data_IF_038980696740
#
_entry.id   IF_038980696740
#
_cell.length_a   1.000
_cell.length_b   1.000
_cell.length_c   1.000
_cell.angle_alpha   90.00
_cell.angle_beta   90.00
_cell.angle_gamma   90.00
#
_symmetry.space_group_name_H-M   'P 1'
#
loop_
_entity.id
_entity.type
_entity.pdbx_description
1 polymer ?
#
# COMPACT_ATOMS: atom_id res chain seq x y z
N UNK A 1 8.54 4.05 -16.38
CA UNK A 1 9.57 3.13 -15.19
C UNK A 1 8.99 1.62 -14.84
N UNK A 2 9.90 0.63 -15.04
CA UNK A 2 9.37 -0.40 -14.48
C UNK A 2 9.97 -1.52 -13.87
N UNK A 3 9.68 -2.11 -12.66
CA UNK A 3 10.44 -2.60 -11.58
C UNK A 3 10.15 -4.20 -11.64
N UNK A 4 11.01 -4.99 -11.32
CA UNK A 4 11.15 -6.41 -11.37
C UNK A 4 10.15 -6.68 -10.26
N UNK A 5 9.33 -8.26 -10.46
CA UNK A 5 8.52 -8.76 -9.96
C UNK A 5 8.65 -9.84 -9.66
N UNK A 6 7.90 -10.58 -9.31
CA UNK A 6 8.24 -11.95 -8.93
C UNK A 6 7.67 -12.44 -7.38
N UNK A 7 7.18 -13.94 -7.21
CA UNK A 7 6.57 -14.64 -6.07
C UNK A 7 7.85 -14.93 -5.51
N UNK A 8 9.12 -14.62 -5.77
CA UNK A 8 10.42 -14.73 -5.20
C UNK A 8 10.45 -13.41 -4.49
N UNK A 9 9.83 -12.56 -4.09
CA UNK A 9 9.72 -11.49 -3.65
C UNK A 9 9.07 -11.59 -2.12
N UNK A 10 8.43 -12.88 -2.06
CA UNK A 10 7.75 -12.90 -0.34
C UNK A 10 8.79 -13.53 0.14
N UNK A 11 8.46 -12.63 1.46
CA UNK A 11 9.05 -13.01 2.90
C UNK A 11 10.83 -11.83 2.83
N UNK A 12 10.54 -10.99 1.37
CA UNK A 12 11.95 -10.31 1.36
C UNK A 12 11.58 -8.63 1.72
N UNK A 13 12.69 -7.85 1.86
CA UNK A 13 12.89 -6.53 2.29
C UNK A 13 13.43 -6.04 0.89
N UNK A 14 12.85 -5.08 0.15
CA UNK A 14 12.76 -4.11 -1.09
C UNK A 14 13.10 -2.75 -1.02
N UNK A 15 13.86 -1.92 -1.75
CA UNK A 15 13.61 -1.10 -1.61
C UNK A 15 12.44 -0.46 -3.29
N UNK A 16 12.25 1.01 -3.54
CA UNK A 16 11.40 1.66 -4.63
C UNK A 16 11.37 0.80 -5.72
N UNK A 17 12.68 0.35 -6.06
CA UNK A 17 12.97 -0.30 -7.13
C UNK A 17 12.96 -1.53 -7.54
N UNK A 18 12.75 -2.47 -6.60
CA UNK A 18 12.54 -3.96 -6.27
C UNK A 18 13.53 -4.47 -6.39
N UNK A 19 14.89 -3.48 -5.15
CA UNK A 19 15.82 -4.17 -5.41
C UNK A 19 16.11 -5.02 -3.99
N UNK A 20 16.65 -6.18 -3.39
CA UNK A 20 16.57 -6.35 -2.20
C UNK A 20 17.89 -5.15 -1.51
N UNK A 21 17.31 -5.49 -0.10
CA UNK A 21 18.08 -4.72 1.35
C UNK A 21 18.16 -5.20 2.17
N UNK A 22 17.65 -6.63 2.25
CA UNK A 22 17.93 -7.34 3.48
C UNK A 22 18.69 -8.60 3.74
N UNK A 23 19.86 -8.06 2.86
CA UNK A 23 21.04 -9.14 2.66
C UNK A 23 20.86 -10.47 2.25
N UNK A 24 20.02 -10.80 1.72
CA UNK A 24 20.00 -12.26 1.40
C UNK A 24 20.26 -12.58 -0.12
N UNK A 25 20.41 -11.91 -0.97
CA UNK A 25 21.32 -12.23 -2.13
C UNK A 25 19.93 -11.68 -3.24
N UNK A 26 20.21 -11.90 -4.09
CA UNK A 26 19.53 -11.39 -5.31
C UNK A 26 17.86 -11.69 -5.97
N UNK A 27 17.16 -11.34 -5.97
CA UNK A 27 15.84 -12.11 -6.45
C UNK A 27 15.79 -12.24 -7.94
N UNK A 28 15.53 -13.57 -8.12
CA UNK A 28 15.07 -13.43 -9.66
C UNK A 28 14.09 -13.10 -10.23
N UNK A 29 13.78 -11.81 -11.03
CA UNK A 29 12.83 -11.13 -11.68
C UNK A 29 12.14 -12.32 -12.64
N UNK A 30 10.77 -12.79 -12.62
CA UNK A 30 9.93 -13.19 -13.84
C UNK A 30 9.40 -12.34 -14.44
N UNK A 31 8.92 -11.37 -13.74
CA UNK A 31 7.93 -10.23 -14.55
C UNK A 31 8.54 -8.91 -14.34
N UNK A 32 8.39 -7.89 -15.78
CA UNK A 32 8.18 -6.33 -14.96
C UNK A 32 7.03 -5.88 -15.08
N UNK A 33 6.82 -4.85 -13.94
CA UNK A 33 5.76 -4.03 -14.55
C UNK A 33 5.55 -2.76 -14.09
N UNK A 34 5.34 -1.58 -15.07
CA UNK A 34 5.47 -0.38 -14.98
C UNK A 34 4.78 0.31 -13.22
N UNK A 35 5.35 1.07 -12.95
CA UNK A 35 5.26 1.74 -11.79
C UNK A 35 4.28 2.48 -11.08
N UNK A 36 3.98 3.56 -12.97
CA UNK A 36 2.68 4.39 -13.14
C UNK A 36 1.45 2.93 -14.28
N UNK A 37 0.93 2.83 -13.23
CA UNK A 37 -0.44 2.43 -14.13
C UNK A 37 -1.90 2.67 -13.78
N UNK A 38 -2.62 2.91 -14.99
CA UNK A 38 -3.94 3.25 -15.38
C UNK A 38 -4.46 2.41 -14.06
N UNK A 39 -5.76 2.69 -13.32
CA UNK A 39 -6.31 1.85 -12.49
C UNK A 39 -7.31 1.19 -13.61
N UNK A 40 -8.28 0.02 -12.84
CA UNK A 40 -8.97 -0.75 -13.98
C UNK A 40 -9.90 -0.01 -14.48
N UNK A 41 -10.64 -0.59 -15.53
CA UNK A 41 -11.92 0.69 -15.51
C UNK A 41 -13.24 -0.29 -14.91
N UNK A 42 -14.04 0.61 -15.42
CA UNK A 42 -16.18 0.26 -14.45
C UNK A 42 -15.96 -1.48 -15.10
N UNK A 43 -15.96 -1.38 -16.46
CA UNK A 43 -16.42 -3.26 -16.81
C UNK A 43 -15.44 -3.68 -15.99
N UNK A 44 -14.04 -3.68 -16.19
CA UNK A 44 -13.29 -4.77 -15.42
C UNK A 44 -13.27 -5.00 -13.16
N UNK A 45 -14.52 -4.32 -13.13
CA UNK A 45 -14.41 -3.99 -11.47
C UNK A 45 -15.66 -4.91 -11.45
N UNK A 46 -15.53 -5.19 -10.13
CA UNK A 46 -17.15 -6.07 -9.64
C UNK A 46 -17.34 -5.98 -8.21
N UNK A 47 -18.63 -5.46 -7.48
CA UNK A 47 -18.67 -4.68 -6.17
C UNK A 47 -17.75 -5.47 -5.39
N UNK A 48 -17.18 -5.31 -4.27
CA UNK A 48 -16.54 -5.84 -3.06
C UNK A 48 -18.05 -6.38 -2.22
N UNK A 49 -17.95 -7.79 -2.20
CA UNK A 49 -18.25 -8.72 -1.33
C UNK A 49 -17.89 -9.58 -0.17
N UNK A 50 -16.86 -10.07 -0.52
CA UNK A 50 -15.50 -10.80 0.55
C UNK A 50 -15.06 -9.68 1.84
N UNK A 51 -15.00 -10.03 3.23
CA UNK A 51 -14.36 -8.98 3.92
C UNK A 51 -12.69 -9.17 4.07
N UNK A 52 -12.31 -8.25 4.45
CA UNK A 52 -10.70 -8.40 4.94
C UNK A 52 -10.78 -8.70 6.55
N UNK A 53 -10.60 -9.77 7.02
CA UNK A 53 -10.66 -9.86 8.88
C UNK A 53 -9.20 -9.39 9.31
N UNK A 54 -9.54 -8.42 9.68
CA UNK A 54 -8.46 -7.50 10.36
C UNK A 54 -7.79 -8.34 11.90
N UNK A 55 -9.25 -9.09 12.30
CA UNK A 55 -8.57 -9.73 13.84
C UNK A 55 -8.67 -9.01 14.75
N UNK A 56 -9.14 -7.41 14.50
CA UNK A 56 -9.48 -6.53 15.07
C UNK A 56 -11.18 -6.34 15.49
N UNK A 57 -11.61 -6.89 16.71
CA UNK A 57 -12.87 -6.73 16.53
C UNK A 57 -13.94 -5.80 16.74
N UNK A 58 -13.11 -4.77 16.71
CA UNK A 58 -14.01 -2.99 16.80
C UNK A 58 -14.00 -3.13 15.12
N UNK A 59 -13.39 -3.12 14.68
CA UNK A 59 -13.19 -3.14 13.18
C UNK A 59 -13.83 -3.67 12.25
N UNK A 60 -13.53 -4.83 12.58
CA UNK A 60 -14.50 -6.17 11.67
C UNK A 60 -16.02 -6.20 12.02
N UNK A 61 -16.25 -6.23 13.46
CA UNK A 61 -17.88 -6.03 13.29
C UNK A 61 -18.27 -4.69 13.39
N UNK A 62 -17.46 -3.54 13.47
CA UNK A 62 -17.91 -1.87 13.02
C UNK A 62 -18.15 -1.35 12.04
N UNK A 63 -16.54 -1.63 11.62
CA UNK A 63 -16.34 -0.80 9.98
C UNK A 63 -15.54 -1.97 9.27
N UNK A 64 -16.47 -2.91 8.44
CA UNK A 64 -15.83 -3.84 8.08
C UNK A 64 -15.11 -3.88 7.08
N UNK A 65 -13.89 -3.95 6.70
CA UNK A 65 -13.14 -3.67 5.44
C UNK A 65 -13.78 -4.99 4.38
N UNK A 66 -13.88 -4.52 3.18
CA UNK A 66 -13.74 -5.39 2.01
C UNK A 66 -12.56 -5.27 0.85
N UNK A 67 -12.55 -6.80 0.75
CA UNK A 67 -11.56 -7.18 -0.34
C UNK A 67 -11.85 -6.09 -1.68
N UNK A 68 -10.84 -5.47 -1.67
CA UNK A 68 -11.06 -4.32 -3.13
C UNK A 68 -11.49 -3.05 -2.73
N UNK A 69 -11.31 -2.40 -1.38
CA UNK A 69 -11.90 -1.53 -0.58
C UNK A 69 -10.62 -0.72 -0.14
N UNK A 70 -10.52 0.38 -0.14
CA UNK A 70 -9.80 1.86 0.21
C UNK A 70 -10.54 2.04 2.04
N UNK A 71 -9.09 1.75 2.78
CA UNK A 71 -9.76 1.77 3.70
C UNK A 71 -8.70 3.04 4.45
N UNK A 72 -9.01 4.16 5.46
CA UNK A 72 -7.98 4.88 5.36
C UNK A 72 -7.95 5.19 6.99
N UNK A 73 -6.49 4.82 7.58
CA UNK A 73 -6.11 4.92 8.99
C UNK A 73 -5.70 6.26 9.51
N UNK A 74 -7.07 6.95 9.89
CA UNK A 74 -6.04 8.33 10.31
C UNK A 74 -5.89 8.91 11.64
N UNK A 75 -5.24 9.45 11.85
CA UNK A 75 -4.77 9.97 13.78
C UNK A 75 -3.51 10.44 14.00
N UNK A 76 -3.19 10.90 14.99
CA UNK A 76 -1.90 11.91 15.25
C UNK A 76 -0.96 10.48 15.69
N UNK A 77 0.22 10.97 16.08
CA UNK A 77 1.25 10.43 16.06
C UNK A 77 1.46 9.52 17.51
N UNK A 78 1.66 8.03 17.19
CA UNK A 78 2.04 7.50 18.42
C UNK A 78 0.10 6.80 18.88
N UNK A 79 -0.52 7.41 18.05
CA UNK A 79 -2.06 6.41 18.35
C UNK A 79 -2.56 5.02 17.79
N UNK A 80 -1.50 4.55 17.13
CA UNK A 80 -1.53 3.01 17.46
C UNK A 80 -1.79 2.93 15.92
N UNK A 81 -1.91 3.34 14.77
CA UNK A 81 -2.16 3.40 13.28
C UNK A 81 -1.54 2.09 12.37
N UNK A 82 0.22 2.07 13.04
CA UNK A 82 1.21 0.96 12.07
C UNK A 82 0.44 -0.38 13.34
N UNK A 83 0.07 -0.57 14.08
CA UNK A 83 -0.39 -1.25 15.01
C UNK A 83 -1.58 -2.12 14.51
N UNK A 84 -2.38 -0.95 14.57
CA UNK A 84 -3.73 -1.90 13.64
C UNK A 84 -3.00 -2.35 12.31
N UNK A 85 -2.03 -2.21 11.52
CA UNK A 85 -1.50 -2.12 9.97
C UNK A 85 -1.21 -3.70 10.02
N UNK A 86 0.09 -3.57 10.83
CA UNK A 86 0.85 -4.51 11.57
C UNK A 86 -0.29 -5.99 11.78
N UNK A 87 -1.50 -5.57 12.71
CA UNK A 87 -1.97 -6.63 13.32
C UNK A 87 -2.83 -7.17 11.99
N UNK A 88 -3.47 -6.37 11.45
CA UNK A 88 -4.01 -6.93 10.03
C UNK A 88 -3.60 -7.78 9.08
N UNK A 89 -1.88 -7.98 8.68
CA UNK A 89 -1.17 -8.32 7.90
C UNK A 89 -1.16 -9.78 8.92
N UNK A 90 -0.69 -9.85 10.32
CA UNK A 90 -0.97 -10.68 11.01
C UNK A 90 -2.11 -11.90 11.05
N UNK A 91 -2.98 -11.39 10.76
CA UNK A 91 -4.29 -11.91 10.84
C UNK A 91 -4.90 -12.98 9.11
N UNK A 92 -3.73 -12.25 8.26
CA UNK A 92 -4.09 -13.31 7.21
C UNK A 92 -3.35 -14.25 7.06
N UNK A 93 -2.76 -15.04 7.72
CA UNK A 93 -2.07 -16.33 8.09
C UNK A 93 -2.94 -17.24 7.52
N UNK A 94 -3.14 -17.91 6.13
CA UNK A 94 -3.95 -19.31 5.59
C UNK A 94 -5.00 -18.46 4.94
N UNK A 95 -5.31 -17.48 5.26
CA UNK A 95 -6.29 -16.50 4.15
C UNK A 95 -6.12 -16.46 2.78
N UNK A 96 -4.63 -17.22 2.46
CA UNK A 96 -4.89 -16.75 1.07
C UNK A 96 -4.69 -15.21 0.37
N UNK A 97 -4.29 -14.40 1.31
CA UNK A 97 -3.84 -12.69 1.20
C UNK A 97 -2.14 -12.47 1.08
N UNK A 98 -1.77 -12.31 -0.24
CA UNK A 98 -0.71 -11.33 -0.14
C UNK A 98 -0.75 -9.72 0.42
N UNK A 99 0.47 -10.17 1.06
CA UNK A 99 0.41 -8.79 2.13
C UNK A 99 1.76 -7.70 2.01
N UNK A 100 1.46 -6.61 1.58
CA UNK A 100 2.71 -5.40 1.08
C UNK A 100 2.72 -4.53 2.08
N UNK A 101 4.03 -4.13 2.95
CA UNK A 101 3.56 -3.40 3.28
C UNK A 101 4.75 -2.39 3.36
N UNK A 102 4.43 -1.10 2.99
CA UNK A 102 5.19 0.29 2.64
C UNK A 102 5.66 1.12 3.45
N UNK A 103 6.76 0.78 3.82
CA UNK A 103 7.46 1.86 4.57
C UNK A 103 7.63 3.21 3.92
N UNK A 104 7.56 4.21 4.54
CA UNK A 104 7.43 5.84 3.94
C UNK A 104 8.26 6.05 4.73
N UNK A 105 9.24 7.14 4.12
CA UNK A 105 10.20 7.85 5.28
C UNK A 105 10.03 7.36 6.70
N UNK A 106 10.39 6.25 7.02
CA UNK A 106 10.50 5.70 8.20
C UNK A 106 11.34 5.48 8.81
N UNK A 107 11.97 5.35 10.18
CA UNK A 107 13.58 4.92 10.23
C UNK A 107 13.40 3.53 10.36
N UNK A 108 14.70 3.14 9.45
CA UNK A 108 15.56 2.46 9.51
C UNK A 108 15.03 0.92 10.54
N UNK A 109 15.62 1.40 12.00
CA UNK A 109 15.81 0.50 12.78
C UNK A 109 13.84 0.22 13.06
N UNK A 110 12.57 1.26 12.84
CA UNK A 110 11.04 0.67 12.85
C UNK A 110 10.80 0.21 11.26
N UNK A 111 11.49 -0.02 10.42
CA UNK A 111 11.01 -1.12 9.60
C UNK A 111 11.82 -2.42 10.16
N UNK A 112 13.21 -2.33 11.01
CA UNK A 112 13.71 -3.61 11.01
C UNK A 112 13.05 -4.06 12.21
N UNK A 113 12.54 -3.62 13.37
CA UNK A 113 11.18 -3.92 14.11
C UNK A 113 10.00 -4.72 13.56
N UNK A 114 9.93 -4.05 12.70
CA UNK A 114 8.65 -4.46 11.63
C UNK A 114 8.62 -5.68 11.30
N UNK A 115 9.96 -5.52 10.46
CA UNK A 115 10.19 -6.87 9.85
C UNK A 115 10.50 -8.36 10.73
N UNK A 116 11.02 -8.07 12.17
CA UNK A 116 11.26 -8.86 12.95
C UNK A 116 9.85 -9.27 13.79
N UNK A 117 9.05 -8.52 13.78
CA UNK A 117 7.87 -8.81 14.57
C UNK A 117 6.96 -9.76 13.68
N UNK A 118 6.92 -9.53 12.46
CA UNK A 118 6.15 -10.16 10.94
C UNK A 118 6.96 -11.65 10.97
N UNK A 119 8.04 -11.57 11.11
CA UNK A 119 9.30 -13.11 11.06
C UNK A 119 8.68 -13.95 12.23
N UNK A 120 8.43 -13.56 13.39
CA UNK A 120 8.16 -14.00 14.80
C UNK A 120 6.82 -14.62 15.33
N UNK A 121 6.21 -13.98 13.85
CA UNK A 121 4.88 -14.33 14.04
C UNK A 121 4.63 -15.08 12.96
N UNK A 122 5.90 -15.57 11.99
CA UNK A 122 5.79 -16.28 10.32
C UNK A 122 4.69 -15.61 9.37
N UNK A 123 4.43 -14.02 9.38
CA UNK A 123 3.97 -13.73 8.58
C UNK A 123 4.92 -12.81 7.31
N UNK A 124 5.95 -13.05 7.49
CA UNK A 124 6.67 -13.04 5.79
C UNK A 124 6.58 -13.58 5.12
N UNK A 125 6.09 -15.14 5.45
CA UNK A 125 6.25 -15.88 4.33
C UNK A 125 4.91 -15.82 3.49
N UNK A 126 3.95 -14.37 3.59
CA UNK A 126 3.00 -14.32 2.29
C UNK A 126 3.47 -12.53 2.59
N UNK A 127 4.23 -11.94 3.30
CA UNK A 127 4.42 -10.37 3.06
C UNK A 127 5.60 -10.08 2.78
N UNK A 128 5.69 -8.86 1.80
CA UNK A 128 6.76 -8.17 1.42
C UNK A 128 6.91 -6.69 1.58
N UNK A 129 7.52 -6.26 2.29
CA UNK A 129 7.64 -4.97 2.90
C UNK A 129 9.03 -4.25 1.37
N UNK A 130 8.19 -3.24 1.31
CA UNK A 130 8.94 -2.29 0.25
C UNK A 130 9.30 -1.10 1.45
N UNK A 131 10.60 -0.88 1.19
CA UNK A 131 11.25 0.25 2.32
C UNK A 131 12.02 1.57 1.29
N UNK A 132 11.33 2.50 1.07
CA UNK A 132 12.02 3.68 1.04
C UNK A 132 12.45 4.53 2.72
N UNK A 133 13.31 4.81 3.38
CA UNK A 133 13.92 5.27 4.62
C UNK A 133 13.86 6.80 4.72
N UNK A 134 13.88 7.65 5.78
CA UNK A 134 13.84 8.45 5.96
C UNK A 134 15.57 9.19 5.74
N UNK A 135 16.32 7.93 5.19
CA UNK A 135 17.77 8.69 5.11
C UNK A 135 17.70 8.86 3.33
N UNK A 136 16.63 7.89 2.48
CA UNK A 136 16.95 7.74 1.04
C UNK A 136 15.96 9.35 0.72
N UNK A 137 16.77 9.37 -0.90
CA UNK A 137 16.03 10.71 -1.66
C UNK A 137 14.54 10.56 -1.42
N UNK A 138 14.12 12.15 -1.96
CA UNK A 138 13.09 12.59 -1.93
C UNK A 138 12.25 11.60 -3.22
N UNK A 139 13.01 11.47 -4.42
CA UNK A 139 12.24 10.28 -5.29
C UNK A 139 11.86 9.13 -4.85
N UNK A 140 13.03 8.52 -4.21
CA UNK A 140 12.63 7.03 -3.35
C UNK A 140 11.18 7.17 -2.31
N UNK A 141 11.02 7.74 -1.90
CA UNK A 141 10.07 8.57 -1.00
C UNK A 141 8.99 8.30 -1.95
N UNK A 142 8.80 9.19 -2.53
CA UNK A 142 7.74 9.34 -3.86
C UNK A 142 7.40 7.89 -4.19
N UNK A 143 8.25 7.41 -5.32
CA UNK A 143 7.97 6.34 -5.68
C UNK A 143 7.38 4.78 -5.10
N UNK A 144 7.34 4.95 -4.01
CA UNK A 144 7.62 3.55 -2.73
C UNK A 144 6.36 3.10 -3.03
N UNK A 145 5.08 4.00 -2.69
CA UNK A 145 3.67 3.67 -2.95
C UNK A 145 3.53 2.78 -4.20
N UNK A 146 3.77 3.79 -5.39
CA UNK A 146 3.58 3.15 -6.37
C UNK A 146 4.39 1.98 -6.95
N UNK A 147 5.53 1.62 -5.87
CA UNK A 147 6.32 0.09 -6.46
C UNK A 147 5.22 -0.58 -5.57
N UNK A 148 5.24 -0.26 -4.34
CA UNK A 148 4.43 -1.38 -3.93
C UNK A 148 3.05 -1.57 -4.51
N UNK A 149 1.98 -0.58 -5.04
CA UNK A 149 0.99 -1.16 -6.13
C UNK A 149 1.16 -2.12 -6.79
N UNK A 150 2.33 -1.48 -8.13
CA UNK A 150 3.01 -2.26 -8.78
C UNK A 150 3.47 -3.66 -8.62
N UNK A 151 3.99 -3.95 -7.68
CA UNK A 151 4.41 -5.76 -7.02
C UNK A 151 2.75 -5.64 -6.11
N UNK A 152 1.92 -5.43 -5.95
CA UNK A 152 0.58 -5.58 -5.41
C UNK A 152 -0.39 -6.02 -6.60
N UNK A 153 0.00 -5.90 -7.67
CA UNK A 153 -1.12 -5.88 -9.21
C UNK A 153 -0.72 -7.06 -9.92
N UNK A 154 0.64 -7.16 -9.70
CA UNK A 154 1.34 -8.91 -10.26
C UNK A 154 0.61 -9.68 -9.62
N UNK A 155 0.33 -9.58 -8.64
CA UNK A 155 -0.21 -10.88 -7.54
C UNK A 155 -1.74 -10.80 -7.73
N UNK A 156 -2.71 -9.50 -7.92
CA UNK A 156 -3.90 -9.57 -8.43
C UNK A 156 -3.90 -9.61 -9.66
N UNK A 157 -3.31 -9.72 -10.96
CA UNK A 157 -3.56 -9.67 -12.40
C UNK A 157 -3.15 -11.07 -12.36
N UNK A 158 -2.49 -12.22 -11.71
CA UNK A 158 -1.90 -13.67 -12.12
C UNK A 158 -2.44 -14.54 -10.64
N UNK A 159 -2.74 -15.61 -11.23
CA UNK A 159 -2.61 -16.12 -10.61
C UNK A 159 -1.78 -17.17 -10.18
N UNK A 160 -1.45 -18.45 -9.29
CA UNK A 160 -0.68 -19.35 -8.32
C UNK A 160 0.42 -19.27 -9.43
N UNK A 161 -0.03 -19.75 -10.68
CA UNK A 161 0.90 -20.38 -11.42
C UNK A 161 1.74 -19.22 -12.24
N UNK A 162 1.57 -17.64 -12.35
CA UNK A 162 2.25 -16.77 -12.60
C UNK A 162 1.50 -16.23 -14.14
N UNK A 163 0.52 -17.18 -14.74
CA UNK A 163 -0.39 -16.58 -15.96
C UNK A 163 -1.02 -15.95 -15.35
N UNK A 164 -1.66 -15.10 -16.79
CA UNK A 164 -2.84 -13.66 -16.78
C UNK A 164 -3.89 -14.50 -15.88
N UNK A 165 -4.26 -13.64 -14.91
CA UNK A 165 -5.80 -13.99 -14.28
C UNK A 165 -6.88 -14.42 -15.18
N UNK A 166 -7.51 -14.83 -15.12
CA UNK A 166 -9.40 -15.48 -15.68
C UNK A 166 -10.11 -16.24 -14.93
N UNK A 167 -11.05 -16.90 -15.79
CA UNK A 167 -12.35 -17.25 -14.90
C UNK A 167 -11.75 -18.63 -14.27
N UNK A 168 -10.99 -19.33 -14.96
CA UNK A 168 -10.02 -20.75 -14.67
C UNK A 168 -8.83 -20.70 -14.25
N UNK A 169 -8.49 -19.31 -14.27
CA UNK A 169 -7.06 -19.27 -13.41
C UNK A 169 -7.10 -18.11 -12.12
N UNK A 170 -7.96 -17.92 -11.00
CA UNK A 170 -8.12 -16.94 -10.11
C UNK A 170 -6.68 -16.12 -10.03
N UNK A 171 -7.43 -14.69 -9.89
CA UNK A 171 -6.09 -14.00 -9.40
C UNK A 171 -6.03 -14.06 -8.10
N UNK A 172 -4.70 -13.53 -7.36
CA UNK A 172 -4.55 -13.26 -5.78
C UNK A 172 -4.82 -12.48 -5.61
N UNK A 173 -5.47 -12.34 -3.97
CA UNK A 173 -6.03 -11.41 -3.07
C UNK A 173 -4.58 -10.64 -2.54
N UNK A 174 -4.83 -9.27 -2.53
CA UNK A 174 -3.53 -8.26 -2.11
C UNK A 174 -4.04 -7.39 -1.21
N UNK A 175 -3.39 -7.15 0.37
CA UNK A 175 -3.59 -5.97 0.65
C UNK A 175 -1.79 -5.42 0.82
N UNK A 176 -2.11 -4.27 0.74
CA UNK A 176 -1.43 -3.20 0.49
C UNK A 176 -1.47 -2.03 1.82
N UNK A 177 -0.69 -1.59 2.09
CA UNK A 177 -0.65 -1.01 3.60
C UNK A 177 0.51 0.30 3.14
N UNK A 178 0.38 1.59 3.12
CA UNK A 178 0.95 2.58 2.97
C UNK A 178 1.41 3.54 3.78
N UNK A 179 2.42 3.34 4.75
CA UNK A 179 2.63 3.86 6.00
C UNK A 179 3.83 4.84 5.67
N UNK A 180 3.80 6.24 5.67
CA UNK A 180 2.47 6.50 5.52
C UNK A 180 2.35 7.94 4.27
N UNK A 181 1.41 8.33 3.93
CA UNK A 181 0.97 8.56 2.53
C UNK A 181 1.59 10.18 3.00
N UNK A 182 1.48 10.73 3.94
CA UNK A 182 1.73 12.48 4.86
C UNK A 182 3.16 12.21 4.60
N UNK A 183 3.83 11.04 4.55
CA UNK A 183 5.62 11.80 4.22
C UNK A 183 5.68 11.24 2.37
N UNK A 184 4.95 11.18 1.72
CA UNK A 184 4.86 10.87 0.27
C UNK A 184 4.77 12.25 -0.01
N UNK A 185 3.85 12.53 0.35
CA UNK A 185 3.02 14.23 0.29
C UNK A 185 4.45 15.06 0.48
N UNK A 186 4.65 15.47 1.37
CA UNK A 186 6.17 15.92 1.59
C UNK A 186 7.11 15.68 0.77
N UNK A 187 7.71 14.19 0.24
CA UNK A 187 8.07 14.17 -0.36
C UNK A 187 8.48 14.57 -2.24
N UNK A 188 6.91 14.92 -2.33
CA UNK A 188 6.34 15.19 -3.56
C UNK A 188 6.66 17.17 -3.47
N UNK A 189 6.17 17.40 -2.77
CA UNK A 189 6.27 18.91 -2.18
C UNK A 189 7.71 19.41 -2.40
N UNK A 190 8.73 18.33 -1.75
CA UNK A 190 10.11 18.77 -2.04
C UNK A 190 10.87 19.00 -3.17
N UNK A 191 10.27 17.58 -3.93
CA UNK A 191 10.44 17.51 -5.24
C UNK A 191 9.77 18.88 -6.37
N UNK A 192 9.19 19.21 -5.82
CA UNK A 192 7.87 20.31 -6.67
C UNK A 192 8.98 21.77 -6.56
N UNK A 193 9.50 21.65 -5.60
CA UNK A 193 10.07 22.81 -4.92
C UNK A 193 11.42 23.02 -5.72
N UNK A 194 12.01 21.76 -5.55
CA UNK A 194 13.33 22.30 -6.10
C UNK A 194 13.07 22.13 -7.87
N UNK A 195 11.73 21.90 -8.41
CA UNK A 195 11.62 22.12 -9.76
C UNK A 195 11.50 23.30 -10.15
N UNK A 196 11.27 24.24 -9.19
CA UNK A 196 10.65 25.64 -9.46
C UNK A 196 9.42 25.31 -9.66
N UNK A 197 8.49 24.61 -9.33
CA UNK A 197 7.16 24.39 -9.82
C UNK A 197 6.26 25.44 -8.58
N UNK A 198 5.09 25.92 -9.52
CA UNK A 198 4.64 27.32 -8.43
C UNK A 198 3.75 26.70 -6.77
N UNK A 199 3.98 26.89 -5.99
CA UNK A 199 3.49 25.76 -5.13
C UNK A 199 2.17 26.89 -4.49
N UNK A 200 0.84 25.91 -4.51
CA UNK A 200 -0.57 26.01 -4.01
C UNK A 200 -0.54 26.16 -2.35
N UNK A 201 -1.86 25.89 -1.98
CA UNK A 201 -1.66 25.52 -0.59
C UNK A 201 -0.83 24.30 0.48
N UNK A 202 -0.61 25.12 0.91
CA UNK A 202 0.64 24.18 2.53
C UNK A 202 1.83 23.88 1.47
N UNK A 203 2.05 25.08 0.35
CA UNK A 203 3.35 25.17 -0.80
C UNK A 203 3.47 23.51 -0.94
N UNK A 204 2.07 22.86 -1.22
CA UNK A 204 2.06 21.60 -1.75
C UNK A 204 1.87 22.23 -3.70
N UNK A 205 1.99 21.33 -4.64
CA UNK A 205 1.91 21.23 -5.99
C UNK A 205 0.60 21.73 -6.14
N UNK A 206 0.20 22.12 -7.36
CA UNK A 206 -1.44 21.98 -7.41
C UNK A 206 -2.15 20.23 -7.73
N UNK A 207 -1.39 19.40 -8.41
CA UNK A 207 -1.93 18.11 -8.56
C UNK A 207 -1.60 17.14 -7.26
N UNK A 208 -0.98 17.62 -6.20
CA UNK A 208 -1.08 16.55 -5.15
C UNK A 208 -2.46 16.08 -4.61
N UNK A 209 -3.82 16.22 -5.01
CA UNK A 209 -4.59 15.49 -5.11
C UNK A 209 -4.54 14.25 -6.42
N UNK A 210 -4.38 14.51 -7.69
CA UNK A 210 -4.11 13.59 -8.37
C UNK A 210 -2.89 12.69 -8.11
N UNK A 211 -1.91 12.80 -7.12
CA UNK A 211 -0.99 11.94 -6.91
C UNK A 211 -1.69 10.98 -5.92
N UNK A 212 -2.36 11.12 -4.86
CA UNK A 212 -3.07 10.49 -4.17
C UNK A 212 -3.76 9.31 -4.75
N UNK A 213 -4.87 10.25 -5.68
CA UNK A 213 -6.41 9.58 -6.14
C UNK A 213 -5.42 8.58 -7.40
N UNK A 214 -4.75 8.91 -8.33
CA UNK A 214 -4.56 7.38 -9.25
C UNK A 214 -3.62 6.33 -8.88
N UNK A 215 -3.06 6.72 -7.24
CA UNK A 215 -2.42 5.52 -6.27
C UNK A 215 -3.77 4.76 -5.96
N UNK A 216 -4.18 5.43 -4.99
CA UNK A 216 -5.52 4.72 -4.41
C UNK A 216 -6.71 4.08 -5.37
N UNK A 217 -6.76 5.05 -6.33
CA UNK A 217 -7.64 3.98 -7.41
C UNK A 217 -7.48 2.33 -7.77
N UNK A 218 -5.80 2.33 -8.06
CA UNK A 218 -5.98 0.90 -8.16
C UNK A 218 -6.40 -0.15 -7.53
N UNK A 219 -6.18 0.13 -5.98
CA UNK A 219 -7.23 -0.61 -5.34
C UNK A 219 -8.64 -1.27 -6.25
N UNK A 220 -8.80 -2.17 -5.97
CA UNK A 220 -9.83 -2.59 -6.67
C UNK A 220 -10.19 -4.10 -6.57
N UNK A 221 -11.52 -4.44 -6.57
CA UNK A 221 -11.95 -5.89 -6.71
C UNK A 221 -12.17 -6.48 -8.56
N UNK A 222 -11.87 -7.07 -8.41
CA UNK A 222 -11.46 -7.55 -10.79
C UNK A 222 -13.26 -8.48 -10.52
N UNK A 223 -13.28 -8.23 -11.61
CA UNK A 223 -14.69 -8.76 -12.39
C UNK A 223 -14.04 -10.66 -12.53
N UNK A 224 -15.47 -10.76 -12.73
CA UNK A 224 -15.42 -12.60 -13.08
C UNK A 224 -14.72 -12.62 -13.88
N UNK A 225 -14.51 -11.65 -15.37
CA UNK A 225 -13.42 -12.32 -16.72
C UNK A 225 -12.37 -12.02 -16.24
N UNK A 226 -11.71 -11.23 -15.28
CA UNK A 226 -10.12 -11.01 -14.87
C UNK A 226 -9.87 -11.41 -14.00
N UNK A 227 -10.82 -12.36 -13.23
CA UNK A 227 -10.26 -13.69 -12.73
C UNK A 227 -10.33 -13.43 -10.56
N UNK A 228 -11.51 -12.57 -10.88
CA UNK A 228 -11.97 -11.96 -9.51
C UNK A 228 -10.65 -11.84 -8.50
N UNK A 229 -9.31 -11.27 -8.82
CA UNK A 229 -8.51 -10.95 -8.01
C UNK A 229 -8.76 -9.38 -6.78
N UNK A 230 -8.11 -9.45 -6.17
CA UNK A 230 -8.54 -8.15 -5.53
C UNK A 230 -7.18 -7.36 -4.62
N UNK A 231 -7.01 -5.80 -4.84
CA UNK A 231 -6.33 -4.97 -3.89
C UNK A 231 -6.98 -4.17 -3.03
N UNK A 232 -6.74 -4.54 -1.77
CA UNK A 232 -6.74 -3.66 -1.02
C UNK A 232 -6.16 -3.18 -0.47
N UNK A 233 -6.29 -1.49 -0.20
CA UNK A 233 -4.99 -0.17 0.28
C UNK A 233 -5.76 0.26 1.66
N UNK A 234 -4.95 -0.38 2.55
CA UNK A 234 -5.36 0.59 3.93
C UNK A 234 -3.75 1.99 4.19
N UNK A 235 -4.34 2.97 3.19
CA UNK A 235 -3.69 4.41 3.52
C UNK A 235 -3.68 4.73 4.85
N UNK A 236 -1.97 4.92 5.41
CA UNK A 236 -1.87 5.57 6.45
C UNK A 236 -2.38 7.00 6.32
N UNK A 237 -2.55 7.85 7.32
CA UNK A 237 -2.37 9.43 7.04
C UNK A 237 -1.89 10.15 8.79
N UNK A 238 -0.92 10.88 8.96
CA UNK A 238 -0.77 12.00 9.93
C UNK A 238 -1.39 12.69 10.36
N UNK A 239 -2.07 13.16 11.56
CA UNK A 239 -2.47 14.96 11.55
C UNK A 239 -1.84 14.83 12.54
N UNK A 240 -2.12 16.32 12.75
CA UNK A 240 -1.46 17.29 14.00
C UNK A 240 -2.53 17.52 14.94
N UNK A 241 -2.57 17.32 16.21
CA UNK A 241 -3.27 18.09 17.15
C UNK A 241 -4.96 17.60 16.95
N UNK A 242 -4.89 16.27 16.42
CA UNK A 242 -6.29 15.38 15.82
C UNK A 242 -6.90 16.31 14.98
N UNK A 243 -6.39 17.19 13.93
CA UNK A 243 -6.66 18.22 12.63
C UNK A 243 -6.80 17.46 11.25
N UNK A 244 -8.25 16.51 11.23
CA UNK A 244 -8.67 16.23 10.37
C UNK A 244 -8.71 17.43 9.16
N UNK A 245 -9.08 18.56 9.33
CA UNK A 245 -9.43 19.50 7.82
C UNK A 245 -8.09 20.29 7.56
N UNK A 246 -7.02 19.55 7.91
CA UNK A 246 -5.79 19.49 7.04
C UNK A 246 -5.62 18.95 5.31
N UNK A 247 -4.56 19.95 4.65
CA UNK A 247 -5.10 19.72 3.65
C UNK A 247 -5.10 18.22 3.00
N UNK A 248 -3.80 17.60 3.41
CA UNK A 248 -3.70 16.15 2.79
C UNK A 248 -4.73 14.92 3.36
N UNK A 249 -5.00 15.45 5.04
CA UNK A 249 -6.14 14.48 5.38
C UNK A 249 -7.06 14.92 4.56
N UNK A 250 -7.75 16.19 4.39
CA UNK A 250 -9.04 16.11 3.77
C UNK A 250 -8.94 15.95 2.59
N UNK A 251 -7.71 15.58 1.29
CA UNK A 251 -7.85 15.10 0.64
C UNK A 251 -8.31 13.87 0.16
N UNK A 252 -7.31 12.83 1.40
CA UNK A 252 -7.09 11.19 1.38
C UNK A 252 -8.73 10.75 1.60
N UNK A 253 -9.34 11.49 2.56
CA UNK A 253 -10.61 11.01 2.88
C UNK A 253 -11.74 10.80 2.08
N UNK A 254 -11.55 12.13 0.90
CA UNK A 254 -12.83 12.31 -0.26
C UNK A 254 -12.11 11.23 -1.50
N UNK A 255 -10.67 10.72 -1.49
CA UNK A 255 -10.53 9.69 -2.36
C UNK A 255 -10.83 8.14 -1.37
N UNK A 256 -10.89 8.33 -0.47
CA UNK A 256 -10.94 6.77 0.39
C UNK A 256 -12.78 6.00 0.84
N UNK A 257 -13.05 4.67 1.05
CA UNK A 257 -14.32 4.52 0.65
C UNK A 257 -14.72 4.57 2.49
N UNK A 258 -14.12 4.94 2.96
CA UNK A 258 -14.02 5.02 4.92
C UNK A 258 -12.89 5.58 5.56
N UNK A 259 -13.18 5.87 6.82
CA UNK A 259 -12.01 6.29 7.62
C UNK A 259 -11.82 5.55 8.55
N UNK A 260 -11.15 5.12 9.60
CA UNK A 260 -10.81 4.10 10.84
C UNK A 260 -9.91 5.75 11.68
N UNK A 261 -11.02 6.69 12.06
CA UNK A 261 -9.78 7.69 13.05
C UNK A 261 -9.74 7.17 14.38
N UNK A 262 -8.26 7.31 14.99
CA UNK A 262 -7.55 6.61 15.98
C UNK A 262 -7.85 8.56 17.09
N UNK A 263 -8.38 8.58 17.86
CA UNK A 263 -8.29 9.44 18.81
C UNK A 263 -6.80 9.55 19.70
N UNK A 264 -6.05 10.28 20.17
CA UNK A 264 -5.06 10.14 21.20
C UNK A 264 -5.86 10.06 22.54
#
# INVERSE_FOLDING_TARGET
MDIPVSRAMLGRVVNPLGQPIDGLGDIVATHRRPIEFKAPGVIDRTPVCEPVQTGLLAIDSMVPIGRGQRELIIGDRKTGKTAIAIDAILNQRGKGMVCIYVAIGQKASTVANIRETLAQHGALDYTIIVSATAADSAPMQYIAPMAGAAIGEFFMYNGEDGKPASETNPGGHVLVIYDDLSKQAVAYRQMSLTLHRPPGREAYPGDIFYLHSRLLERAVKMSKKNGYGSMTALPIIETQDGDVSAYIPTNVISITDGQIYLQS
#
